data_IF_429102841807
#
_entry.id   IF_429102841807
#
_cell.length_a   1.000
_cell.length_b   1.000
_cell.length_c   1.000
_cell.angle_alpha   90.00
_cell.angle_beta   90.00
_cell.angle_gamma   90.00
#
_symmetry.space_group_name_H-M   'P 1'
#
loop_
_entity.id
_entity.type
_entity.pdbx_description
1 polymer ?
#
# COMPACT_ATOMS: atom_id res chain seq x y z
N UNK A 1 -9.25 14.58 -40.03
CA UNK A 1 -8.81 12.62 -39.58
C UNK A 1 -9.34 11.91 -39.69
N UNK A 2 -8.69 10.73 -40.07
CA UNK A 2 -9.59 9.79 -40.19
C UNK A 2 -9.82 9.20 -39.35
N UNK A 3 -10.90 7.90 -39.22
CA UNK A 3 -11.36 7.39 -37.97
C UNK A 3 -10.63 6.65 -37.29
N UNK A 4 -9.67 6.35 -38.03
CA UNK A 4 -8.43 4.77 -37.53
C UNK A 4 -7.74 5.76 -37.20
N UNK A 5 -7.18 7.26 -37.24
CA UNK A 5 -6.30 7.90 -36.61
C UNK A 5 -6.84 8.34 -35.37
N UNK A 6 -8.06 9.08 -35.30
CA UNK A 6 -8.43 8.87 -33.95
C UNK A 6 -8.55 7.60 -32.89
N UNK A 7 -8.63 6.70 -33.76
CA UNK A 7 -9.11 4.90 -32.50
C UNK A 7 -7.66 4.70 -32.59
N UNK A 8 -6.39 5.05 -33.35
CA UNK A 8 -5.12 4.46 -32.77
C UNK A 8 -4.27 5.50 -31.57
N UNK A 9 -5.17 6.65 -31.98
CA UNK A 9 -4.43 7.86 -30.46
C UNK A 9 -5.57 7.80 -29.32
N UNK A 10 -6.75 6.50 -29.31
CA UNK A 10 -7.13 6.32 -28.31
C UNK A 10 -7.53 4.55 -27.84
N UNK A 11 -6.13 3.85 -28.80
CA UNK A 11 -5.71 3.28 -27.65
C UNK A 11 -5.25 2.93 -26.32
N UNK A 12 -5.58 2.67 -25.18
CA UNK A 12 -5.31 3.02 -24.08
C UNK A 12 -4.21 1.95 -23.78
N UNK A 13 -3.32 3.56 -23.74
CA UNK A 13 -1.74 2.41 -23.56
C UNK A 13 -1.56 1.45 -22.25
N UNK A 14 -1.69 0.25 -22.19
CA UNK A 14 -1.44 -0.54 -20.67
C UNK A 14 -0.23 -0.52 -20.39
N UNK A 15 -0.49 -0.29 -18.96
CA UNK A 15 0.80 0.12 -17.70
C UNK A 15 0.56 1.42 -18.44
N UNK A 16 0.01 2.13 -18.07
CA UNK A 16 -0.13 3.89 -17.67
C UNK A 16 -0.11 4.21 -16.26
N UNK A 17 -1.14 3.20 -15.45
CA UNK A 17 -1.28 3.65 -14.36
C UNK A 17 0.39 3.05 -13.66
N UNK A 18 0.76 4.03 -12.74
CA UNK A 18 2.04 3.92 -11.68
C UNK A 18 1.78 3.38 -10.54
N UNK A 19 0.29 3.34 -10.09
CA UNK A 19 -0.35 3.07 -9.13
C UNK A 19 -0.55 1.69 -8.88
N UNK A 20 -0.24 0.46 -8.02
CA UNK A 20 -0.41 -0.78 -7.85
C UNK A 20 -1.85 -0.47 -6.75
N UNK A 21 -3.15 -1.36 -7.70
CA UNK A 21 -3.93 -2.03 -6.67
C UNK A 21 -4.83 -0.84 -6.29
N UNK A 22 -4.69 0.20 -7.67
CA UNK A 22 -5.72 1.46 -7.33
C UNK A 22 -7.29 1.17 -7.94
N UNK A 23 -7.68 -0.16 -8.30
CA UNK A 23 -8.70 -0.46 -8.10
C UNK A 23 -9.46 -1.27 -6.73
N UNK A 24 -8.63 -1.14 -5.94
CA UNK A 24 -8.69 -1.88 -4.64
C UNK A 24 -9.44 -2.99 -4.33
N UNK A 25 -8.92 -4.15 -5.22
CA UNK A 25 -8.79 -5.60 -5.36
C UNK A 25 -8.16 -6.75 -4.64
N UNK A 26 -7.01 -6.26 -4.38
CA UNK A 26 -6.16 -7.14 -3.48
C UNK A 26 -6.21 -6.67 -2.18
N UNK A 27 -6.15 -7.75 -0.90
CA UNK A 27 -6.18 -7.32 0.09
C UNK A 27 -5.78 -9.21 0.91
N UNK A 28 -4.56 -9.18 0.87
CA UNK A 28 -3.68 -9.93 1.06
C UNK A 28 -3.63 -10.50 2.86
N UNK A 29 -3.55 -8.99 3.55
CA UNK A 29 -3.66 -9.61 4.70
C UNK A 29 -4.80 -9.47 5.22
N UNK A 30 -5.77 -8.53 5.25
CA UNK A 30 -7.17 -8.95 6.10
C UNK A 30 -7.97 -7.92 5.01
N UNK A 31 -9.17 -8.22 5.64
CA UNK A 31 -10.38 -7.07 4.67
C UNK A 31 -10.90 -6.00 5.43
N UNK A 32 -10.71 -5.88 6.76
CA UNK A 32 -11.24 -5.27 7.94
C UNK A 32 -9.95 -5.25 8.77
N UNK A 33 -9.53 -3.93 9.70
CA UNK A 33 -8.68 -3.79 10.95
C UNK A 33 -9.62 -2.75 11.40
N UNK A 34 -9.87 -2.93 12.54
CA UNK A 34 -10.29 -1.60 13.79
C UNK A 34 -9.13 -1.46 14.57
N UNK A 35 -9.55 -0.33 15.27
CA UNK A 35 -8.36 0.14 16.02
C UNK A 35 -7.29 1.55 15.90
N UNK A 36 -7.44 1.13 14.23
CA UNK A 36 -5.91 2.09 13.99
C UNK A 36 -6.20 3.87 14.52
N UNK A 37 -5.03 3.99 14.47
CA UNK A 37 -5.00 5.25 14.87
C UNK A 37 -3.26 5.62 15.86
N UNK A 38 -3.60 6.41 16.86
CA UNK A 38 -2.27 6.59 17.93
C UNK A 38 -1.04 6.83 17.23
N UNK A 39 -0.32 6.06 17.47
CA UNK A 39 1.16 5.50 16.74
C UNK A 39 0.96 5.05 15.11
N UNK A 40 0.77 4.83 14.57
CA UNK A 40 0.32 3.74 12.97
C UNK A 40 1.57 4.13 12.08
N UNK A 41 2.46 3.21 11.59
CA UNK A 41 2.80 3.16 10.02
C UNK A 41 2.84 1.61 9.70
N UNK A 42 1.98 1.58 9.02
CA UNK A 42 1.81 0.00 8.72
C UNK A 42 0.59 -0.04 7.95
N UNK A 43 0.78 -1.34 6.86
CA UNK A 43 0.06 -1.48 5.61
C UNK A 43 -1.40 -2.84 6.35
N UNK A 44 -2.59 -2.42 6.81
CA UNK A 44 -3.77 -2.83 7.65
C UNK A 44 -4.61 -3.80 6.98
N UNK A 45 -4.92 -3.53 5.61
CA UNK A 45 -5.85 -4.23 4.87
C UNK A 45 -5.01 -4.53 3.31
N UNK A 46 -5.84 -3.57 2.60
CA UNK A 46 -5.36 -3.55 1.25
C UNK A 46 -4.31 -3.37 0.51
N UNK A 47 -3.73 -4.25 0.18
CA UNK A 47 -2.11 -4.06 -0.60
C UNK A 47 -1.48 -2.90 -1.07
N UNK A 48 -0.70 -2.70 -0.75
CA UNK A 48 0.05 -1.03 -1.04
C UNK A 48 -0.74 0.00 -0.69
N UNK A 49 -0.99 -0.27 0.31
CA UNK A 49 -2.45 0.99 1.37
C UNK A 49 -1.94 1.08 2.54
N UNK A 50 -1.10 2.16 3.01
CA UNK A 50 -0.28 2.45 3.97
C UNK A 50 -1.62 2.76 4.82
N UNK A 51 -1.37 3.03 6.53
CA UNK A 51 -1.70 4.22 7.42
C UNK A 51 -0.80 4.66 8.07
N UNK A 52 -0.60 5.84 8.03
CA UNK A 52 0.91 6.46 8.82
C UNK A 52 -0.17 7.59 9.77
N UNK A 53 0.02 7.54 11.20
CA UNK A 53 -0.92 8.22 11.88
C UNK A 53 -0.64 8.60 13.36
N UNK A 54 -0.71 9.91 14.00
CA UNK A 54 0.03 10.32 15.20
C UNK A 54 -1.44 10.88 15.60
N UNK A 55 -2.17 10.46 16.58
CA UNK A 55 -3.83 10.98 16.71
C UNK A 55 -4.41 10.47 17.58
N UNK A 56 -5.26 10.83 18.22
CA UNK A 56 -5.96 10.28 19.52
C UNK A 56 -7.16 9.85 19.06
N UNK A 57 -7.69 10.16 17.29
CA UNK A 57 -8.20 9.27 17.02
C UNK A 57 -8.60 7.70 16.68
N UNK A 58 -9.25 7.12 16.53
CA UNK A 58 -9.57 5.71 15.38
C UNK A 58 -10.34 5.46 14.77
N UNK A 59 -9.76 4.90 14.08
CA UNK A 59 -10.59 4.36 12.52
C UNK A 59 -10.83 2.69 12.43
N UNK A 60 -11.62 1.90 11.49
CA UNK A 60 -11.79 1.12 10.93
C UNK A 60 -10.77 0.80 9.43
N UNK A 61 -10.25 0.79 8.89
CA UNK A 61 -10.00 0.46 7.74
C UNK A 61 -10.16 -1.00 6.95
N UNK A 62 -11.31 -0.52 5.92
CA UNK A 62 -12.28 -2.03 5.11
C UNK A 62 -11.86 -1.76 3.78
N UNK A 63 -11.55 -3.08 2.98
CA UNK A 63 -12.18 -3.02 2.02
C UNK A 63 -13.67 -3.55 1.31
N UNK A 64 -14.51 -2.39 0.73
CA UNK A 64 -15.84 -2.41 0.83
C UNK A 64 -16.33 -2.89 -0.41
N UNK A 65 -17.29 -3.45 -0.62
CA UNK A 65 -17.74 -3.79 -2.05
C UNK A 65 -18.80 -2.73 -2.54
N UNK A 66 -18.22 -1.55 -2.23
CA UNK A 66 -19.28 -0.39 -2.29
C UNK A 66 -18.60 0.88 -3.59
N UNK A 67 -17.97 0.20 -4.58
CA UNK A 67 -17.40 0.99 -5.92
C UNK A 67 -17.98 1.14 -6.55
N UNK A 68 -18.15 2.69 -7.02
CA UNK A 68 -18.69 3.70 -8.57
C UNK A 68 -18.66 2.09 -9.90
N UNK A 69 -19.95 2.20 -10.09
CA UNK A 69 -20.19 1.02 -11.36
C UNK A 69 -19.27 1.37 -12.61
N UNK A 70 -18.96 0.57 -13.05
CA UNK A 70 -18.13 0.39 -14.38
C UNK A 70 -16.24 1.04 -14.25
N UNK A 71 -15.78 1.10 -12.42
CA UNK A 71 -14.90 1.79 -12.18
C UNK A 71 -14.28 0.82 -11.39
N UNK A 72 -14.69 0.17 -10.34
CA UNK A 72 -14.95 -1.28 -9.70
C UNK A 72 -15.59 -0.98 -8.85
N UNK A 73 -15.48 -2.44 -7.98
CA UNK A 73 -16.47 -3.30 -7.48
C UNK A 73 -16.00 -3.29 -5.78
N UNK A 74 -14.84 -2.61 -5.73
CA UNK A 74 -14.31 -2.73 -4.52
C UNK A 74 -13.48 -0.75 -4.13
N UNK A 75 -14.13 -0.76 -3.08
CA UNK A 75 -12.78 0.38 -2.21
C UNK A 75 -12.67 0.63 -1.08
N UNK A 76 -11.74 1.14 -0.71
CA UNK A 76 -11.33 1.42 0.47
C UNK A 76 -12.59 2.35 1.25
N UNK A 77 -13.02 1.65 2.58
CA UNK A 77 -13.58 3.00 3.59
C UNK A 77 -13.10 2.63 4.54
N UNK A 78 -13.29 3.84 5.26
CA UNK A 78 -12.67 4.44 6.20
C UNK A 78 -13.50 4.79 7.18
N UNK A 79 -13.91 4.12 8.48
CA UNK A 79 -15.07 4.83 9.18
C UNK A 79 -14.65 5.53 10.41
N UNK A 80 -14.68 6.18 11.05
CA UNK A 80 -13.90 6.42 11.97
C UNK A 80 -14.74 6.19 13.12
N UNK A 81 -13.78 5.75 14.16
CA UNK A 81 -14.47 5.07 15.28
C UNK A 81 -14.21 5.35 16.97
N UNK A 82 -13.18 6.25 16.76
CA UNK A 82 -13.27 7.23 17.84
C UNK A 82 -12.92 8.72 17.03
N UNK A 83 -13.63 9.62 17.71
CA UNK A 83 -13.47 10.99 17.52
C UNK A 83 -12.13 11.56 18.01
N UNK A 84 -11.85 12.39 17.69
CA UNK A 84 -10.37 13.37 18.42
C UNK A 84 -10.85 15.32 17.78
N UNK A 85 -11.74 15.37 18.91
CA UNK A 85 -12.11 17.03 18.49
C UNK A 85 -10.76 18.07 19.29
N UNK A 86 -9.83 17.24 19.76
CA UNK A 86 -8.85 18.77 20.74
C UNK A 86 -7.10 17.90 20.01
N UNK A 87 -7.16 18.73 18.68
CA UNK A 87 -6.53 18.28 17.81
C UNK A 87 -4.81 18.78 18.23
N UNK A 88 -4.08 18.22 18.43
CA UNK A 88 -2.39 18.94 18.76
C UNK A 88 -1.91 18.89 17.35
N UNK A 89 -1.00 19.69 18.06
CA UNK A 89 -0.23 20.68 16.53
C UNK A 89 0.13 19.57 15.50
N UNK A 90 1.04 18.18 16.33
CA UNK A 90 1.58 17.19 15.92
C UNK A 90 0.77 16.14 15.38
N UNK A 91 -0.34 16.19 15.51
CA UNK A 91 -1.46 15.16 14.97
C UNK A 91 -1.41 15.45 13.19
N UNK A 92 -1.93 13.71 12.80
CA UNK A 92 -1.71 13.73 11.44
C UNK A 92 -2.84 12.18 11.39
N UNK A 93 -3.43 12.16 10.12
CA UNK A 93 -3.79 10.63 9.76
C UNK A 93 -4.09 10.53 8.35
N UNK A 94 -3.16 9.71 7.59
CA UNK A 94 -2.72 10.20 6.20
C UNK A 94 -2.91 8.56 5.99
N UNK A 95 -3.75 8.24 4.38
CA UNK A 95 -3.68 7.13 3.32
C UNK A 95 -2.87 7.20 2.56
N UNK A 96 -1.76 6.57 2.24
CA UNK A 96 -0.57 6.41 1.40
C UNK A 96 -0.39 5.22 0.73
N UNK A 97 0.27 5.66 -0.18
CA UNK A 97 0.94 4.64 -1.04
C UNK A 97 2.50 5.20 -1.35
N UNK A 98 3.78 4.32 -1.26
CA UNK A 98 4.46 4.20 -1.59
C UNK A 98 5.20 4.34 -3.20
N UNK A 99 6.09 4.61 -4.17
CA UNK A 99 6.15 4.11 -5.53
C UNK A 99 7.64 4.02 -5.40
N UNK A 100 8.12 3.23 -5.90
CA UNK A 100 9.64 3.20 -6.43
C UNK A 100 10.16 3.89 -7.59
N UNK A 101 11.51 4.34 -7.41
CA UNK A 101 11.93 5.11 -7.72
C UNK A 101 12.28 4.81 -9.42
N UNK A 102 12.60 3.65 -9.30
CA UNK A 102 12.81 2.93 -11.00
C UNK A 102 11.32 2.80 -11.63
N UNK A 103 10.09 3.29 -10.88
CA UNK A 103 9.16 2.98 -11.64
C UNK A 103 8.62 4.37 -12.02
N UNK A 104 9.20 5.42 -11.52
CA UNK A 104 8.96 7.05 -11.58
C UNK A 104 9.62 7.80 -12.94
N UNK A 105 10.65 6.74 -13.57
CA UNK A 105 11.63 7.23 -14.41
C UNK A 105 10.86 7.99 -15.69
N UNK A 106 9.55 7.41 -16.16
CA UNK A 106 9.04 7.88 -17.22
C UNK A 106 8.63 9.27 -17.32
N UNK A 107 8.41 10.10 -15.96
CA UNK A 107 7.98 11.71 -15.53
C UNK A 107 9.15 11.93 -16.23
N UNK A 108 10.39 11.91 -16.06
CA UNK A 108 11.70 12.95 -16.33
C UNK A 108 12.08 13.94 -15.68
N UNK A 109 11.21 13.94 -13.87
CA UNK A 109 11.21 14.92 -13.50
C UNK A 109 13.09 14.79 -13.09
N UNK A 110 12.97 16.80 -13.09
CA UNK A 110 14.53 17.24 -12.73
C UNK A 110 15.70 17.38 -14.07
N UNK A 111 14.86 17.05 -15.08
CA UNK A 111 15.36 17.36 -16.06
C UNK A 111 14.52 18.18 -17.42
N UNK A 112 15.37 18.82 -18.30
CA UNK A 112 14.63 19.51 -19.35
C UNK A 112 13.98 18.46 -20.09
N UNK A 113 12.47 18.95 -20.57
CA UNK A 113 11.53 17.63 -20.85
C UNK A 113 11.19 17.49 -20.34
N UNK A 114 11.29 17.37 -18.82
CA UNK A 114 10.27 16.90 -17.34
C UNK A 114 8.36 16.87 -17.69
N UNK A 115 7.35 15.77 -17.64
CA UNK A 115 6.49 15.72 -18.16
C UNK A 115 5.09 15.93 -16.63
N UNK A 116 4.35 16.57 -17.23
CA UNK A 116 3.27 16.63 -16.14
C UNK A 116 2.72 15.04 -15.90
N UNK A 117 2.30 14.78 -14.66
CA UNK A 117 1.51 13.72 -14.37
C UNK A 117 0.20 14.30 -13.89
N UNK A 118 -1.07 13.42 -14.35
CA UNK A 118 -2.22 13.35 -13.82
C UNK A 118 -2.64 12.70 -12.61
N UNK A 119 -2.71 12.99 -11.73
CA UNK A 119 -3.58 11.91 -10.68
C UNK A 119 -5.15 11.98 -10.61
N UNK A 120 -5.70 10.99 -10.82
CA UNK A 120 -7.38 11.06 -10.62
C UNK A 120 -7.83 9.57 -9.79
N UNK A 121 -9.02 9.73 -9.32
CA UNK A 121 -8.94 8.86 -8.45
C UNK A 121 -11.13 8.89 -7.81
N UNK A 122 -11.70 8.00 -7.09
CA UNK A 122 -13.34 8.53 -7.08
C UNK A 122 -13.24 8.60 -5.70
N UNK A 123 -13.91 9.38 -5.13
CA UNK A 123 -13.67 9.66 -3.88
C UNK A 123 -15.14 9.79 -3.14
N UNK A 124 -16.27 9.53 -2.38
CA UNK A 124 -16.74 10.11 -2.03
C UNK A 124 -17.04 9.93 -0.12
N UNK A 125 -17.67 10.42 1.00
CA UNK A 125 -17.58 10.49 2.33
C UNK A 125 -19.29 10.67 2.95
N UNK A 126 -19.21 10.54 4.10
CA UNK A 126 -20.80 11.18 5.01
C UNK A 126 -20.76 12.54 4.97
N UNK A 127 -20.45 13.47 4.36
CA UNK A 127 -20.84 14.36 4.23
C UNK A 127 -19.59 15.18 3.35
N UNK A 128 -19.59 16.47 2.98
CA UNK A 128 -18.79 17.92 2.42
C UNK A 128 -17.80 17.68 3.70
N UNK A 129 -16.72 17.32 2.56
CA UNK A 129 -15.38 17.75 3.48
C UNK A 129 -14.29 18.28 2.82
N UNK A 130 -13.14 19.03 3.08
CA UNK A 130 -11.99 19.71 2.27
C UNK A 130 -10.75 18.33 2.58
N UNK A 131 -10.03 17.37 2.15
CA UNK A 131 -9.08 17.23 2.15
C UNK A 131 -8.06 17.61 1.09
N UNK A 132 -6.73 16.75 1.28
CA UNK A 132 -5.19 16.91 0.49
C UNK A 132 -4.65 16.06 0.09
N UNK A 133 -4.58 15.61 -1.41
CA UNK A 133 -3.43 14.60 -2.19
C UNK A 133 -2.27 15.25 -1.91
N UNK A 134 -1.55 14.97 -1.52
CA UNK A 134 -0.05 15.61 -2.24
C UNK A 134 0.73 14.13 -2.69
N UNK A 135 1.33 14.87 -3.50
CA UNK A 135 2.63 13.91 -4.24
C UNK A 135 3.80 14.31 -3.63
N UNK A 136 4.78 13.44 -3.36
CA UNK A 136 5.86 14.28 -2.70
C UNK A 136 6.54 13.22 -3.12
N UNK A 137 7.85 14.09 -3.91
CA UNK A 137 9.47 13.61 -3.63
C UNK A 137 10.40 13.45 -2.97
N UNK A 138 10.20 11.77 -2.55
CA UNK A 138 10.81 11.89 -1.13
C UNK A 138 12.96 12.12 -1.16
N UNK A 139 12.92 11.67 -2.17
CA UNK A 139 14.53 11.88 -2.41
C UNK A 139 14.71 13.72 -2.69
N UNK A 140 14.28 14.04 -3.04
CA UNK A 140 14.64 15.67 -3.53
C UNK A 140 14.10 16.49 -2.11
N UNK A 141 13.16 15.84 -1.16
CA UNK A 141 12.49 17.13 0.27
C UNK A 141 11.46 18.12 -1.01
N UNK A 142 10.81 17.62 -2.01
CA UNK A 142 9.47 18.58 -3.03
C UNK A 142 8.53 17.72 -3.16
N UNK A 143 7.42 18.75 -2.85
CA UNK A 143 5.87 18.37 -2.45
C UNK A 143 4.86 19.25 -3.70
N UNK A 144 4.05 18.39 -4.32
CA UNK A 144 3.21 19.34 -4.88
C UNK A 144 1.23 18.65 -4.33
N UNK A 145 0.80 19.69 -4.09
CA UNK A 145 -0.57 19.00 -3.27
C UNK A 145 -1.74 19.58 -3.90
N UNK A 146 -3.00 18.97 -4.25
CA UNK A 146 -4.07 19.87 -4.47
C UNK A 146 -5.57 18.99 -2.88
N UNK A 147 -5.91 20.68 -3.00
CA UNK A 147 -7.65 20.52 -1.90
C UNK A 147 -8.23 20.27 -2.84
N UNK A 148 -9.44 19.27 -2.34
CA UNK A 148 -9.89 18.55 -3.09
C UNK A 148 -11.42 18.26 -1.91
N UNK A 149 -12.78 18.46 -2.32
CA UNK A 149 -13.90 18.32 -1.50
C UNK A 149 -14.50 17.51 -1.81
N UNK A 150 -15.57 16.30 -0.66
CA UNK A 150 -15.90 15.24 -0.86
C UNK A 150 -17.31 15.51 -0.84
N UNK A 151 -18.09 14.86 -1.31
CA UNK A 151 -19.41 14.38 -1.37
C UNK A 151 -20.16 12.90 -0.73
N UNK A 152 -21.71 13.38 -0.32
CA UNK A 152 -22.04 11.91 -0.31
C UNK A 152 -21.92 10.89 -1.51
N UNK A 153 -22.05 11.53 -2.92
CA UNK A 153 -22.13 10.49 -3.98
C UNK A 153 -20.51 10.44 -4.61
N UNK A 154 -20.46 9.56 -5.13
CA UNK A 154 -18.92 9.33 -6.17
C UNK A 154 -18.67 10.31 -6.93
N UNK A 155 -17.72 11.01 -6.49
CA UNK A 155 -17.18 11.94 -7.13
C UNK A 155 -15.84 12.16 -8.26
N UNK A 156 -15.19 11.84 -9.02
CA UNK A 156 -13.98 12.00 -9.50
C UNK A 156 -13.09 13.10 -9.23
N UNK A 157 -12.31 13.16 -8.62
CA UNK A 157 -11.43 14.04 -8.76
C UNK A 157 -10.32 14.05 -9.49
N UNK A 158 -9.29 14.99 -10.41
CA UNK A 158 -8.34 15.00 -11.13
C UNK A 158 -7.48 15.42 -10.58
N UNK A 159 -6.44 15.89 -10.30
CA UNK A 159 -4.93 16.90 -10.11
C UNK A 159 -4.19 16.46 -10.89
N UNK A 160 -3.96 17.66 -11.75
CA UNK A 160 -2.43 17.45 -12.68
C UNK A 160 -1.50 18.07 -11.59
N UNK A 161 -0.27 17.35 -11.70
CA UNK A 161 1.12 17.76 -11.15
C UNK A 161 1.86 18.42 -12.15
N UNK A 162 1.91 19.53 -12.34
CA UNK A 162 3.05 20.47 -13.14
C UNK A 162 4.08 19.72 -13.26
N UNK A 163 4.66 19.78 -14.66
CA UNK A 163 6.07 19.32 -14.75
C UNK A 163 7.14 19.91 -13.73
N UNK A 164 8.29 18.93 -12.81
CA UNK A 164 9.31 20.02 -12.71
C UNK A 164 10.71 19.48 -13.43
N UNK A 165 11.06 20.86 -14.07
CA UNK A 165 12.13 20.61 -15.03
C UNK A 165 13.50 21.58 -14.12
N UNK A 166 13.17 21.69 -12.94
CA UNK A 166 14.06 23.03 -11.94
C UNK A 166 15.07 22.17 -12.43
N UNK A 167 16.37 22.91 -12.69
CA UNK A 167 17.64 22.42 -13.05
C UNK A 167 18.64 22.48 -11.88
N UNK A 168 18.27 22.40 -10.57
CA UNK A 168 18.61 22.09 -9.97
C UNK A 168 18.27 21.27 -8.71
N UNK A 169 17.08 20.49 -9.29
CA UNK A 169 16.59 19.60 -8.67
C UNK A 169 16.88 17.87 -9.08
N UNK A 170 17.18 17.47 -8.36
CA UNK A 170 17.88 15.89 -8.81
C UNK A 170 16.22 15.20 -9.45
N UNK A 171 16.41 13.83 -10.01
CA UNK A 171 15.37 13.17 -10.75
C UNK A 171 15.47 12.39 -9.55
N UNK A 172 14.28 11.42 -10.18
CA UNK A 172 14.00 10.48 -8.67
C UNK A 172 15.20 9.11 -9.12
N UNK A 173 15.61 8.86 -7.84
CA UNK A 173 16.65 7.84 -7.96
C UNK A 173 15.91 6.69 -8.65
N UNK A 174 16.45 5.92 -9.65
CA UNK A 174 16.39 4.92 -10.51
C UNK A 174 16.82 3.40 -9.59
N UNK A 175 16.06 3.18 -8.62
CA UNK A 175 16.56 2.03 -7.62
C UNK A 175 15.17 1.55 -6.96
N UNK A 176 14.82 0.74 -6.25
CA UNK A 176 13.82 -0.24 -5.73
C UNK A 176 13.29 0.71 -4.16
N UNK A 177 13.86 2.03 -4.20
CA UNK A 177 13.74 2.46 -2.96
C UNK A 177 12.33 3.28 -2.97
N UNK A 178 11.64 3.85 -1.88
CA UNK A 178 10.93 5.14 -2.19
C UNK A 178 11.63 6.05 -2.10
N UNK A 179 10.94 6.57 -3.77
CA UNK A 179 11.57 8.14 -4.22
C UNK A 179 9.68 8.60 -4.15
N UNK A 180 8.94 8.68 -4.81
CA UNK A 180 7.21 9.16 -4.73
C UNK A 180 6.70 8.63 -3.80
N UNK A 181 6.15 9.33 -2.92
CA UNK A 181 5.20 9.56 -1.88
C UNK A 181 3.59 9.86 -2.18
N UNK A 182 2.13 9.13 -2.21
CA UNK A 182 1.38 10.10 -2.40
C UNK A 182 0.44 9.40 -1.01
N UNK A 183 -0.25 10.97 -0.47
CA UNK A 183 -0.85 10.60 0.92
C UNK A 183 -2.29 11.71 0.62
N UNK A 184 -2.84 11.51 1.01
CA UNK A 184 -4.31 11.80 1.46
C UNK A 184 -4.36 12.13 2.94
N UNK A 185 -4.31 13.27 3.07
CA UNK A 185 -4.22 13.65 3.92
C UNK A 185 -5.38 14.03 4.55
N UNK A 186 -6.02 13.46 5.98
CA UNK A 186 -7.73 13.35 6.36
C UNK A 186 -8.08 13.75 7.52
N UNK A 187 -6.59 13.68 8.86
CA UNK A 187 -6.75 14.91 9.78
C UNK A 187 -5.36 15.31 9.69
N UNK A 188 -5.37 16.85 10.45
CA UNK A 188 -3.63 17.23 10.42
C UNK A 188 -3.94 18.07 11.59
N UNK A 189 -3.18 18.44 12.55
CA UNK A 189 -2.88 19.87 13.46
C UNK A 189 -2.19 20.98 12.87
N UNK A 190 -1.81 21.92 13.57
CA UNK A 190 -1.34 23.35 13.00
C UNK A 190 0.20 23.12 12.31
N UNK A 191 0.71 21.72 12.72
CA UNK A 191 2.06 22.35 12.21
C UNK A 191 2.04 21.69 10.88
N UNK A 192 1.27 20.77 10.37
CA UNK A 192 0.85 21.24 8.80
C UNK A 192 -0.13 21.61 8.00
N UNK A 193 -0.67 22.49 8.71
CA UNK A 193 -2.56 23.16 8.39
C UNK A 193 -2.22 24.82 8.67
N UNK A 194 -0.91 25.23 8.64
CA UNK A 194 -1.17 26.69 9.54
C UNK A 194 -0.24 27.62 7.98
N UNK A 195 0.00 27.13 7.22
CA UNK A 195 0.85 27.51 6.22
C UNK A 195 0.10 28.26 4.72
N UNK A 196 0.18 27.96 3.49
CA UNK A 196 -0.29 27.99 2.61
C UNK A 196 0.01 26.69 1.54
N UNK A 197 -0.97 25.88 1.28
CA UNK A 197 -0.65 24.84 0.24
C UNK A 197 -0.12 25.13 -0.76
N UNK A 198 0.63 24.30 -0.63
CA UNK A 198 1.77 23.91 -2.29
C UNK A 198 1.31 23.71 -3.28
N UNK A 199 0.22 24.57 -4.02
CA UNK A 199 -0.28 23.99 -5.43
C UNK A 199 0.45 23.65 -6.57
N UNK A 200 1.59 23.91 -6.30
CA UNK A 200 2.84 23.69 -7.59
C UNK A 200 4.38 23.04 -6.72
N UNK A 201 5.31 22.61 -7.29
CA UNK A 201 6.21 21.81 -6.99
C UNK A 201 7.17 22.99 -5.77
N UNK A 202 6.93 22.41 -4.64
CA UNK A 202 7.90 23.40 -3.75
C UNK A 202 8.62 22.58 -2.88
N UNK A 203 9.59 23.14 -2.48
CA UNK A 203 10.48 22.43 -1.15
C UNK A 203 9.45 21.90 -0.22
N UNK A 204 10.18 21.23 0.32
CA UNK A 204 8.79 20.54 1.31
C UNK A 204 8.42 21.10 3.19
N UNK A 205 7.36 22.12 2.87
CA UNK A 205 7.23 22.80 3.99
C UNK A 205 6.48 21.92 5.26
N UNK A 206 6.81 21.69 6.06
CA UNK A 206 5.12 20.99 7.12
C UNK A 206 3.92 22.01 7.06
N UNK A 207 3.94 22.79 7.62
CA UNK A 207 2.74 23.96 7.28
C UNK A 207 2.13 24.26 6.53
N UNK A 208 2.93 23.65 5.16
CA UNK A 208 2.16 24.34 3.54
C UNK A 208 1.82 22.72 3.07
N UNK A 209 1.21 21.51 4.03
CA UNK A 209 1.10 20.35 3.72
C UNK A 209 -0.70 19.96 3.50
N UNK A 210 -1.09 20.38 4.11
CA UNK A 210 -2.23 19.75 4.73
C UNK A 210 -3.21 21.15 4.76
N UNK A 211 -2.98 22.67 4.39
CA UNK A 211 -3.43 23.74 4.75
C UNK A 211 -4.97 23.97 4.09
N UNK A 212 -5.88 23.93 5.19
CA UNK A 212 -7.41 24.13 4.48
C UNK A 212 -8.38 22.61 4.36
N UNK A 213 -7.63 22.04 5.29
CA UNK A 213 -8.40 19.91 5.36
C UNK A 213 -9.09 20.86 6.74
N UNK A 214 -10.16 19.58 6.59
CA UNK A 214 -11.41 19.00 7.73
C UNK A 214 -10.60 18.35 8.30
N UNK A 215 -11.13 17.92 9.59
CA UNK A 215 -10.25 16.79 10.84
C UNK A 215 -12.14 15.67 10.10
N UNK A 216 -11.36 14.69 9.60
CA UNK A 216 -11.79 13.22 9.36
C UNK A 216 -12.29 12.71 10.83
N UNK A 217 -11.62 13.08 11.80
CA UNK A 217 -12.09 12.69 13.22
C UNK A 217 -13.08 13.56 14.51
N UNK A 218 -13.88 14.80 13.25
CA UNK A 218 -14.37 15.59 14.02
C UNK A 218 -16.35 14.97 14.70
N UNK A 219 -16.08 13.82 13.93
CA UNK A 219 -17.24 12.54 14.49
C UNK A 219 -17.47 11.29 14.59
N UNK A 220 -17.43 10.98 15.10
CA UNK A 220 -17.49 8.91 14.92
C UNK A 220 -19.05 8.54 13.59
N UNK A 221 -19.34 9.62 13.29
CA UNK A 221 -19.97 9.28 11.86
C UNK A 221 -19.34 9.33 10.63
N UNK A 222 -18.06 10.21 10.74
CA UNK A 222 -17.39 10.10 9.50
C UNK A 222 -16.94 8.93 9.44
N UNK A 223 -17.14 8.89 7.42
CA UNK A 223 -16.44 8.18 6.66
C UNK A 223 -15.78 8.56 5.92
N UNK A 224 -14.75 8.18 4.97
CA UNK A 224 -14.37 8.48 4.02
C UNK A 224 -13.82 7.32 2.86
N UNK A 225 -14.81 6.92 1.45
CA UNK A 225 -13.85 6.18 0.88
C UNK A 225 -13.41 6.83 -0.73
N UNK A 226 -12.86 5.54 -1.18
CA UNK A 226 -12.02 5.96 -2.22
C UNK A 226 -11.49 4.74 -3.02
N UNK A 227 -11.43 4.81 -4.42
CA UNK A 227 -11.05 3.78 -5.42
C UNK A 227 -10.79 4.48 -6.98
N UNK A 228 -10.52 3.67 -7.67
CA UNK A 228 -10.05 3.64 -9.03
C UNK A 228 -9.03 4.93 -8.88
N UNK A 229 -8.44 4.68 -8.27
CA UNK A 229 -6.74 5.44 -7.94
C UNK A 229 -6.02 5.47 -9.61
N UNK A 230 -5.49 5.96 -10.05
CA UNK A 230 -4.32 6.45 -11.35
C UNK A 230 -3.49 7.50 -10.74
N UNK A 231 -2.42 7.56 -11.24
CA UNK A 231 -1.71 8.19 -11.68
C UNK A 231 -0.79 7.80 -13.05
N UNK A 232 -1.05 8.84 -14.01
CA UNK A 232 -0.43 8.51 -15.25
C UNK A 232 0.67 9.74 -15.70
N UNK A 233 1.76 9.76 -17.14
CA UNK A 233 2.09 10.74 -17.59
C UNK A 233 1.20 11.42 -18.41
N UNK A 234 1.22 12.64 -18.65
CA UNK A 234 -0.12 13.71 -19.13
C UNK A 234 -0.63 14.52 -18.32
N UNK A 235 -1.28 15.66 -19.45
CA UNK A 235 -2.16 16.84 -18.53
C UNK A 235 -3.49 16.36 -18.57
N UNK A 236 -3.84 15.24 -18.94
CA UNK A 236 -5.66 14.81 -18.59
C UNK A 236 -5.31 13.95 -18.20
N UNK A 237 -6.75 13.22 -17.52
CA UNK A 237 -6.83 12.12 -16.77
C UNK A 237 -7.82 11.00 -17.65
N UNK A 238 -6.59 9.77 -18.04
CA UNK A 238 -8.06 9.26 -18.80
C UNK A 238 -8.89 8.92 -18.45
N UNK A 239 -9.69 7.85 -18.68
CA UNK A 239 -10.74 6.87 -18.51
C UNK A 239 -9.65 6.10 -17.24
N UNK A 240 -9.90 5.36 -16.01
CA UNK A 240 -9.18 4.33 -15.39
C UNK A 240 -8.71 3.23 -15.75
N UNK A 241 -7.86 2.65 -16.07
CA UNK A 241 -7.44 1.54 -16.48
C UNK A 241 -7.40 0.41 -15.72
N UNK A 242 -7.93 -0.55 -16.46
CA UNK A 242 -8.79 -1.85 -16.00
C UNK A 242 -7.71 -3.12 -16.23
N UNK A 243 -6.90 -3.40 -14.85
CA UNK A 243 -6.22 -4.12 -14.99
C UNK A 243 -6.81 -5.49 -14.60
N UNK A 244 -6.03 -6.62 -15.10
CA UNK A 244 -6.32 -8.18 -14.88
C UNK A 244 -6.08 -8.70 -13.17
N UNK A 245 -7.12 -8.93 -12.79
CA UNK A 245 -6.40 -8.96 -11.32
C UNK A 245 -5.38 -10.08 -10.85
N UNK A 246 -4.87 -10.90 -11.73
CA UNK A 246 -3.85 -11.68 -11.79
C UNK A 246 -2.73 -11.03 -11.55
N UNK A 247 -2.67 -10.16 -12.62
CA UNK A 247 -1.85 -8.64 -12.82
C UNK A 247 -1.52 -8.43 -11.42
N UNK A 248 -2.44 -7.93 -11.20
CA UNK A 248 -2.57 -6.74 -9.91
C UNK A 248 -2.15 -7.31 -8.65
N UNK A 249 -2.39 -8.73 -8.69
CA UNK A 249 -1.83 -9.60 -7.35
C UNK A 249 -0.23 -10.00 -7.67
N UNK A 250 -0.28 -9.78 -8.70
CA UNK A 250 1.60 -10.51 -9.41
C UNK A 250 2.38 -9.52 -8.52
N UNK A 251 2.08 -7.97 -9.23
CA UNK A 251 2.36 -6.71 -8.66
C UNK A 251 2.35 -6.30 -6.77
N UNK A 252 1.31 -6.73 -6.06
CA UNK A 252 1.50 -6.81 -4.87
C UNK A 252 2.23 -7.83 -4.28
N UNK A 253 1.76 -9.46 -4.70
CA UNK A 253 3.43 -10.10 -4.50
C UNK A 253 4.49 -9.31 -4.56
N UNK A 254 4.89 -8.78 -5.67
CA UNK A 254 6.51 -7.91 -5.04
C UNK A 254 6.68 -7.35 -3.75
N UNK A 255 6.02 -7.08 -3.42
CA UNK A 255 5.83 -6.36 -1.79
C UNK A 255 5.82 -7.21 -0.94
N UNK A 256 4.13 -8.03 -0.86
CA UNK A 256 3.65 -8.91 0.39
C UNK A 256 3.42 -10.41 -0.26
N UNK A 257 3.46 -11.05 0.62
CA UNK A 257 2.97 -12.16 -0.18
C UNK A 257 2.82 -13.31 0.86
N UNK A 258 1.32 -13.34 0.83
CA UNK A 258 0.61 -14.22 2.08
C UNK A 258 0.43 -15.59 1.50
N UNK A 259 1.55 -16.83 1.95
CA UNK A 259 1.05 -17.75 1.48
C UNK A 259 0.33 -19.30 2.19
N UNK A 260 0.21 -18.96 3.47
CA UNK A 260 -0.53 -19.86 3.98
C UNK A 260 -0.93 -18.75 5.41
N UNK A 261 -2.63 -19.25 5.28
CA UNK A 261 -3.36 -18.32 6.26
C UNK A 261 -4.48 -19.45 6.72
N UNK A 262 -4.92 -18.97 8.13
CA UNK A 262 -5.82 -20.24 8.65
C UNK A 262 -5.46 -22.10 9.11
N UNK A 263 -6.80 -22.63 9.44
CA UNK A 263 -5.88 -23.83 9.62
C UNK A 263 -6.08 -24.77 8.42
N UNK A 264 -5.27 -25.95 8.38
CA UNK A 264 -5.04 -27.08 7.57
C UNK A 264 -4.24 -25.83 6.52
N UNK A 265 -3.72 -25.01 6.45
CA UNK A 265 -3.11 -24.29 5.27
C UNK A 265 -1.74 -24.59 5.21
N UNK A 266 -1.69 -25.40 4.04
CA UNK A 266 -0.31 -25.53 3.50
C UNK A 266 1.04 -24.57 3.72
N UNK A 267 2.33 -25.16 4.21
CA UNK A 267 2.89 -23.53 3.90
C UNK A 267 4.08 -24.67 2.70
N UNK A 268 5.11 -25.28 3.27
CA UNK A 268 5.75 -26.06 1.93
C UNK A 268 5.65 -27.11 2.76
N UNK A 269 7.28 -28.04 1.56
CA UNK A 269 7.67 -29.23 2.73
C UNK A 269 9.13 -28.69 3.25
N UNK A 270 9.39 -29.45 3.87
CA UNK A 270 10.30 -29.61 4.39
C UNK A 270 10.98 -30.68 5.18
N UNK A 271 12.28 -30.93 5.68
CA UNK A 271 13.24 -31.67 6.27
C UNK A 271 13.92 -31.80 7.40
N UNK A 272 13.98 -32.62 7.96
CA UNK A 272 15.03 -32.83 9.26
C UNK A 272 16.40 -32.47 9.17
N UNK A 273 16.69 -31.54 9.08
CA UNK A 273 18.20 -31.31 9.14
C UNK A 273 19.32 -32.17 10.01
N UNK A 274 19.08 -32.00 11.38
CA UNK A 274 19.25 -32.53 12.39
C UNK A 274 18.24 -33.03 12.92
N UNK A 275 18.33 -33.94 14.41
CA UNK A 275 17.79 -34.46 15.47
C UNK A 275 17.13 -33.26 15.73
N UNK A 276 17.25 -32.02 15.89
CA UNK A 276 16.57 -31.07 16.95
C UNK A 276 16.39 -29.90 15.76
N UNK A 277 16.21 -30.10 14.74
CA UNK A 277 16.21 -29.15 13.54
C UNK A 277 15.82 -29.53 12.12
N UNK A 278 14.14 -28.68 12.03
CA UNK A 278 13.78 -28.63 10.54
C UNK A 278 14.52 -27.46 9.54
N UNK A 279 14.60 -27.67 8.30
CA UNK A 279 14.82 -26.68 7.24
C UNK A 279 14.14 -26.73 6.41
N UNK A 280 13.06 -25.53 6.00
CA UNK A 280 12.90 -25.50 4.42
C UNK A 280 13.25 -24.78 3.30
N UNK A 281 13.30 -24.92 1.99
CA UNK A 281 13.56 -23.94 0.67
C UNK A 281 12.18 -23.67 0.23
N UNK A 282 12.07 -23.06 0.07
CA UNK A 282 10.70 -21.97 -1.21
C UNK A 282 11.19 -21.25 -2.45
N UNK A 283 11.09 -21.70 -3.24
CA UNK A 283 10.34 -20.48 -4.31
C UNK A 283 9.84 -19.56 -4.32
N UNK A 284 9.92 -18.26 -4.52
CA UNK A 284 8.95 -17.32 -4.68
C UNK A 284 8.26 -17.29 -6.06
N UNK A 285 6.99 -16.89 -6.23
CA UNK A 285 6.18 -17.06 -7.50
C UNK A 285 6.47 -15.67 -8.09
N UNK A 286 7.23 -14.99 -7.22
CA UNK A 286 7.46 -13.89 -8.30
C UNK A 286 8.49 -13.23 -7.09
N UNK A 287 9.53 -12.39 -8.07
CA UNK A 287 10.55 -11.79 -7.34
C UNK A 287 10.23 -11.03 -6.38
N UNK A 288 10.22 -10.37 -4.98
CA UNK A 288 10.38 -9.91 -4.30
C UNK A 288 11.10 -8.25 -4.41
N UNK A 289 10.65 -7.04 -3.74
CA UNK A 289 11.42 -5.55 -4.03
C UNK A 289 12.86 -5.93 -4.27
N UNK A 290 12.89 -6.66 -2.55
CA UNK A 290 14.21 -7.07 -1.88
C UNK A 290 14.12 -8.31 -1.06
N UNK A 291 15.30 -8.80 -0.86
CA UNK A 291 15.16 -10.00 0.29
C UNK A 291 14.40 -9.43 1.34
N UNK A 292 13.38 -10.99 1.65
CA UNK A 292 12.05 -9.99 2.26
C UNK A 292 12.12 -10.45 3.60
N UNK A 293 11.92 -10.27 4.87
CA UNK A 293 11.26 -10.85 6.18
C UNK A 293 10.05 -11.68 6.10
N UNK A 294 10.38 -12.66 7.20
CA UNK A 294 8.74 -13.54 7.58
C UNK A 294 8.06 -12.49 7.98
N UNK A 295 6.71 -12.63 7.94
CA UNK A 295 5.41 -11.97 8.41
C UNK A 295 4.74 -12.85 9.35
N UNK A 296 4.55 -13.62 9.99
CA UNK A 296 3.69 -14.52 11.13
C UNK A 296 3.36 -14.46 12.11
N UNK A 297 2.61 -14.85 12.75
CA UNK A 297 1.98 -15.07 13.93
C UNK A 297 2.83 -16.00 14.70
N UNK A 298 3.56 -15.65 16.03
CA UNK A 298 4.19 -16.74 16.73
C UNK A 298 3.23 -17.08 18.32
N UNK A 299 3.87 -18.15 18.60
CA UNK A 299 3.30 -18.60 19.58
C UNK A 299 2.90 -20.17 19.70
N UNK A 300 2.83 -21.04 21.10
CA UNK A 300 2.11 -22.54 20.77
C UNK A 300 1.13 -22.55 20.09
N UNK A 301 0.79 -24.06 18.96
CA UNK A 301 -0.20 -24.21 18.53
C UNK A 301 -0.73 -23.30 16.84
N UNK A 302 0.45 -22.83 16.72
CA UNK A 302 0.04 -22.22 15.33
C UNK A 302 0.55 -22.85 14.13
N UNK A 303 1.39 -24.02 14.09
CA UNK A 303 1.82 -24.58 12.92
C UNK A 303 2.69 -25.69 13.33
N UNK A 304 2.68 -26.81 12.34
CA UNK A 304 2.87 -28.17 13.00
C UNK A 304 3.53 -28.91 11.38
N UNK A 305 5.09 -29.43 11.65
CA UNK A 305 5.59 -29.65 11.00
C UNK A 305 5.04 -31.69 11.23
N UNK A 306 4.71 -32.28 10.06
CA UNK A 306 4.46 -33.70 9.72
C UNK A 306 5.29 -34.59 9.22
N UNK A 307 5.83 -35.69 9.77
CA UNK A 307 6.97 -36.14 9.39
C UNK A 307 6.81 -37.98 9.57
N UNK A 308 5.47 -37.95 9.90
CA UNK A 308 5.02 -39.32 10.09
C UNK A 308 4.75 -39.11 11.83
N UNK A 309 5.11 -37.96 12.65
CA UNK A 309 4.56 -36.97 13.31
C UNK A 309 4.22 -36.69 13.74
N UNK A 310 3.95 -35.49 14.39
CA UNK A 310 3.07 -34.02 14.48
C UNK A 310 3.96 -33.68 15.63
N UNK A 311 4.83 -32.34 15.22
CA UNK A 311 5.21 -31.61 16.05
C UNK A 311 5.41 -30.50 15.85
N UNK A 312 4.92 -29.79 16.86
CA UNK A 312 4.36 -28.29 17.10
C UNK A 312 5.48 -27.56 16.96
N UNK A 313 5.50 -26.28 16.11
CA UNK A 313 6.41 -25.28 15.51
C UNK A 313 5.22 -23.97 16.51
N UNK A 314 6.36 -22.89 16.65
CA UNK A 314 5.57 -22.02 17.51
C UNK A 314 5.84 -20.70 16.40
N UNK A 315 7.37 -20.79 15.91
CA UNK A 315 7.53 -19.18 14.78
C UNK A 315 8.77 -20.32 13.91
N UNK A 316 9.01 -19.44 12.82
CA UNK A 316 10.17 -19.84 11.98
C UNK A 316 11.37 -18.83 11.73
N UNK A 317 12.16 -19.30 11.76
CA UNK A 317 12.95 -18.11 11.68
C UNK A 317 14.11 -18.25 10.18
N UNK A 318 14.48 -16.81 9.73
CA UNK A 318 14.67 -16.89 8.50
C UNK A 318 15.98 -17.51 8.27
N UNK A 319 17.21 -17.98 7.63
CA UNK A 319 18.22 -18.60 7.46
C UNK A 319 18.62 -18.03 6.39
N UNK A 320 18.82 -18.37 5.02
CA UNK A 320 19.53 -17.71 3.82
C UNK A 320 17.74 -17.21 2.78
N UNK A 321 17.97 -15.74 2.52
CA UNK A 321 16.97 -15.47 1.42
C UNK A 321 17.67 -15.07 0.13
N UNK A 322 17.11 -14.81 -0.39
CA UNK A 322 16.76 -13.67 -2.17
C UNK A 322 15.60 -12.88 -2.08
N UNK A 323 15.60 -12.40 -3.08
CA UNK A 323 14.42 -11.86 -3.68
C UNK A 323 13.50 -12.56 -4.09
N UNK A 324 14.37 -13.89 -4.77
CA UNK A 324 13.73 -15.18 -5.10
C UNK A 324 13.51 -16.58 -4.74
N UNK A 325 13.87 -16.41 -3.69
CA UNK A 325 14.32 -17.96 -2.92
C UNK A 325 14.47 -17.42 -1.17
N UNK A 326 13.87 -17.94 -0.40
CA UNK A 326 14.21 -17.67 1.10
C UNK A 326 14.53 -19.73 1.60
N UNK A 327 15.23 -19.74 2.94
CA UNK A 327 15.35 -20.58 3.45
C UNK A 327 15.24 -20.10 4.73
N UNK A 328 13.98 -21.48 5.63
CA UNK A 328 13.72 -20.94 6.92
C UNK A 328 13.49 -22.35 7.32
N UNK A 329 13.88 -22.21 8.86
CA UNK A 329 14.39 -22.98 10.07
C UNK A 329 13.31 -22.96 11.15
N UNK A 330 13.17 -24.02 12.21
CA UNK A 330 13.01 -24.03 13.56
C UNK A 330 14.23 -24.88 13.89
N UNK A 331 14.38 -24.76 15.17
CA UNK A 331 15.22 -25.22 15.95
C UNK A 331 14.60 -25.90 17.09
N UNK A 332 15.60 -26.47 18.18
CA UNK A 332 15.23 -26.84 19.40
C UNK A 332 13.45 -27.72 19.85
N UNK A 333 13.22 -28.52 18.67
CA UNK A 333 12.35 -29.66 18.32
C UNK A 333 13.17 -30.87 18.52
N UNK A 334 11.83 -31.75 18.93
CA UNK A 334 12.50 -33.26 18.35
C UNK A 334 12.19 -34.23 17.32
N UNK A 335 13.30 -34.08 16.30
CA UNK A 335 13.12 -34.12 14.47
C UNK A 335 13.69 -36.00 14.86
N UNK A 336 13.57 -36.36 13.71
CA UNK A 336 14.80 -37.55 13.29
C UNK A 336 15.13 -36.73 12.17
N UNK A 337 16.38 -36.65 12.00
CA UNK A 337 17.46 -36.58 10.77
C UNK A 337 16.99 -37.28 9.70
N UNK A 338 17.00 -36.27 8.36
CA UNK A 338 16.83 -37.02 7.35
C UNK A 338 15.63 -37.01 6.86
N UNK A 339 14.39 -37.02 7.22
CA UNK A 339 13.06 -37.39 7.13
C UNK A 339 12.93 -36.04 6.53
N UNK A 340 11.64 -36.30 6.04
CA UNK A 340 11.41 -34.88 5.10
C UNK A 340 9.25 -34.88 5.69
N UNK A 341 9.11 -33.70 5.27
CA UNK A 341 7.43 -33.94 5.85
C UNK A 341 6.75 -32.38 5.13
N UNK A 342 5.57 -32.22 6.18
CA UNK A 342 5.10 -31.10 5.60
C UNK A 342 4.71 -29.89 7.25
N UNK A 343 4.89 -28.58 6.28
CA UNK A 343 4.55 -27.26 7.65
C UNK A 343 3.71 -27.10 6.55
N UNK A 344 2.38 -26.96 7.69
CA UNK A 344 0.91 -26.37 7.82
C UNK A 344 0.45 -25.59 8.86
N UNK A 345 -0.22 -24.67 8.82
CA UNK A 345 -0.95 -23.73 9.88
C UNK A 345 -2.06 -25.06 10.16
N UNK A 346 -1.95 -24.77 11.85
CA UNK A 346 -3.03 -25.52 12.37
C UNK A 346 -4.10 -24.66 13.45
N UNK A 347 -4.21 -23.35 13.14
CA UNK A 347 -4.78 -22.56 13.87
C UNK A 347 -5.59 -21.44 13.06
N UNK A 348 -7.27 -21.45 12.94
CA UNK A 348 -7.72 -20.44 12.47
C UNK A 348 -6.99 -18.87 12.50
N UNK A 349 -6.21 -18.29 13.42
CA UNK A 349 -5.30 -17.70 13.49
C UNK A 349 -4.00 -17.25 12.97
N UNK A 350 -3.47 -18.99 12.31
CA UNK A 350 -2.21 -18.97 11.61
C UNK A 350 -2.00 -18.27 10.42
N UNK A 351 -0.87 -17.95 10.14
CA UNK A 351 -0.76 -17.16 8.71
C UNK A 351 0.92 -17.27 8.35
N UNK A 352 1.30 -17.33 7.32
CA UNK A 352 2.73 -17.29 7.22
C UNK A 352 2.63 -16.39 6.08
N UNK A 353 3.23 -15.60 5.83
CA UNK A 353 4.13 -14.54 5.12
C UNK A 353 5.40 -13.97 4.58
N UNK A 354 5.71 -13.49 2.82
CA UNK A 354 6.40 -12.60 3.19
C UNK A 354 6.04 -10.90 2.94
N UNK A 355 7.35 -9.97 3.40
CA UNK A 355 7.28 -8.56 3.63
C UNK A 355 8.79 -8.20 3.05
N UNK A 356 8.17 -7.68 2.30
CA UNK A 356 9.62 -6.86 1.17
C UNK A 356 8.56 -5.39 1.39
N UNK A 357 7.97 -4.85 2.06
CA UNK A 357 7.26 -2.85 1.62
C UNK A 357 8.10 -2.31 1.69
N UNK A 358 7.78 -0.99 1.35
CA UNK A 358 9.04 0.30 0.95
C UNK A 358 8.72 0.82 2.43
#
# INVERSE_FOLDING_TARGET
MTKARTNASASPAVGRNMVINGAMNVAQRATSVTGIGATASHYPTLDRWMIEASTAGRATMSQTADGPNGISANCIKLDCTTADTSIASGEYFLLEQKIEGQNLQRIGKGVAGAKQVTISFYVKASAAFDFVIEFLDEDNSRHCCKLFSTTTDWTRVEFVVPADEDDGSSPFDDNNAASGRLFFWLHAGATYTSGTLAAAWANTTAANRAAGIDSFFSSTDNNFFVTGFQMEVGPVATEFEQEDISTTLAKCQRYYLKIADGNNSPICTAFSFADTQMSAVMNLPNAMRATPSIDQVSGTGYYRYTNGTNVAINEFTLDIASNTEITFAKGSITVTQGQSGMLIGVNSASYFALSAEL
#
